data_IF_975262403336
#
_entry.id   IF_975262403336
#
_cell.length_a   1.000
_cell.length_b   1.000
_cell.length_c   1.000
_cell.angle_alpha   90.00
_cell.angle_beta   90.00
_cell.angle_gamma   90.00
#
_symmetry.space_group_name_H-M   'P 1'
#
loop_
_entity.id
_entity.type
_entity.pdbx_description
1 polymer ?
#
# COMPACT_ATOMS: atom_id res chain seq x y z
N UNK A 1 -18.66 7.62 1.72
CA UNK A 1 -17.68 6.84 1.05
C UNK A 1 -18.38 7.84 -0.43
N UNK A 2 -19.32 7.85 -1.21
CA UNK A 2 -19.96 8.15 -2.26
C UNK A 2 -19.43 9.85 -2.12
N UNK A 3 -20.05 10.77 -0.95
CA UNK A 3 -19.79 12.15 -0.93
C UNK A 3 -18.62 12.57 -0.89
N UNK A 4 -17.88 11.34 -0.37
CA UNK A 4 -15.79 11.62 -0.16
C UNK A 4 -15.85 11.85 -2.13
N UNK A 5 -16.02 11.02 -2.33
CA UNK A 5 -15.89 10.72 -3.63
C UNK A 5 -16.14 12.21 -4.50
N UNK A 6 -17.26 12.50 -4.20
CA UNK A 6 -17.94 13.80 -5.14
C UNK A 6 -16.96 14.95 -4.62
N UNK A 7 -16.63 15.35 -3.16
CA UNK A 7 -16.40 16.40 -3.31
C UNK A 7 -14.37 16.65 -3.45
N UNK A 8 -14.00 14.70 -3.50
CA UNK A 8 -12.79 14.92 -3.90
C UNK A 8 -12.89 15.59 -5.82
N UNK A 9 -13.34 14.86 -6.17
CA UNK A 9 -13.91 15.40 -7.91
C UNK A 9 -14.02 17.09 -7.96
N UNK A 10 -14.77 17.99 -6.78
CA UNK A 10 -14.99 19.12 -6.60
C UNK A 10 -13.59 20.00 -6.93
N UNK A 11 -12.30 19.00 -6.18
CA UNK A 11 -11.15 19.96 -5.75
C UNK A 11 -9.81 19.34 -6.82
N UNK A 12 -10.35 18.10 -7.97
CA UNK A 12 -9.43 18.48 -9.31
C UNK A 12 -8.79 17.14 -8.17
N UNK A 13 -9.36 16.05 -7.60
CA UNK A 13 -8.56 14.62 -7.17
C UNK A 13 -8.47 13.92 -7.91
N UNK A 14 -7.61 12.91 -8.03
CA UNK A 14 -7.22 11.83 -8.70
C UNK A 14 -7.87 10.68 -8.09
N UNK A 15 -6.77 10.77 -6.66
CA UNK A 15 -7.11 9.28 -5.97
C UNK A 15 -6.94 10.03 -4.78
N UNK A 16 -7.66 9.45 -3.98
CA UNK A 16 -7.83 9.76 -2.20
C UNK A 16 -7.00 8.79 -1.44
N UNK A 17 -6.02 9.12 -0.59
CA UNK A 17 -5.14 8.02 0.34
C UNK A 17 -6.54 7.28 1.19
N UNK A 18 -7.06 6.25 0.49
CA UNK A 18 -8.52 6.09 1.85
C UNK A 18 -8.62 4.66 1.07
N UNK A 19 -8.77 3.68 2.18
CA UNK A 19 -9.01 3.71 3.40
C UNK A 19 -8.44 3.11 4.13
N UNK A 20 -7.90 3.31 5.29
CA UNK A 20 -6.63 2.60 6.41
C UNK A 20 -7.64 1.55 6.79
N UNK A 21 -7.08 0.41 6.69
CA UNK A 21 -7.68 -0.87 6.96
C UNK A 21 -6.98 -1.56 8.50
N UNK A 22 -5.91 -1.09 8.86
CA UNK A 22 -4.85 -1.79 9.78
C UNK A 22 -5.58 -1.99 10.73
N UNK A 23 -5.35 -3.14 11.78
CA UNK A 23 -5.85 -3.82 12.93
C UNK A 23 -6.07 -2.82 14.08
N UNK A 24 -7.10 -2.27 14.66
CA UNK A 24 -7.15 -2.19 16.16
C UNK A 24 -6.09 -2.62 17.14
N UNK A 25 -5.32 -2.79 17.24
CA UNK A 25 -4.83 -3.79 18.17
C UNK A 25 -4.53 -3.46 19.33
N UNK A 26 -4.27 -1.60 19.59
CA UNK A 26 -3.33 -1.30 20.78
C UNK A 26 -4.69 -0.38 20.55
N UNK A 27 -5.34 -0.13 21.57
CA UNK A 27 -5.94 1.50 21.84
C UNK A 27 -5.07 2.30 21.97
N UNK A 28 -4.10 2.44 22.22
CA UNK A 28 -3.26 3.95 22.58
C UNK A 28 -2.21 4.37 20.87
N UNK A 29 -2.68 3.44 19.83
CA UNK A 29 -2.20 3.71 18.44
C UNK A 29 -2.69 4.67 17.81
N UNK A 30 -2.18 5.87 17.39
CA UNK A 30 -2.34 6.93 17.18
C UNK A 30 -3.17 7.31 15.98
N UNK A 31 -2.92 5.99 15.13
CA UNK A 31 -4.26 6.45 13.74
C UNK A 31 -5.03 5.61 13.70
N UNK A 32 -5.82 5.12 15.29
CA UNK A 32 -6.92 4.28 15.31
C UNK A 32 -8.07 4.91 15.19
N UNK A 33 -7.99 6.04 15.11
CA UNK A 33 -9.01 7.27 14.39
C UNK A 33 -9.64 7.16 12.56
N UNK A 34 -8.74 6.58 11.88
CA UNK A 34 -8.60 6.25 10.50
C UNK A 34 -9.18 4.86 10.39
N UNK A 35 -8.44 4.10 11.32
CA UNK A 35 -9.18 2.86 11.03
C UNK A 35 -10.44 2.09 11.74
N UNK A 36 -11.14 1.04 10.84
CA UNK A 36 -12.48 0.43 11.32
C UNK A 36 -12.68 -0.42 12.74
N UNK A 37 -11.80 -1.32 12.90
CA UNK A 37 -12.07 -2.51 13.54
C UNK A 37 -10.48 -3.12 13.91
N UNK A 38 -10.77 -3.92 15.69
CA UNK A 38 -9.75 -5.15 15.54
C UNK A 38 -10.21 -6.17 14.73
N UNK A 39 -11.33 -6.53 14.21
CA UNK A 39 -11.83 -7.58 13.81
C UNK A 39 -11.43 -7.73 12.02
N UNK A 40 -10.44 -8.20 11.52
CA UNK A 40 -9.90 -8.21 9.81
C UNK A 40 -11.54 -8.32 9.09
N UNK A 41 -12.33 -9.25 9.35
CA UNK A 41 -13.18 -9.32 8.39
C UNK A 41 -14.22 -8.26 8.36
N UNK A 42 -14.40 -7.47 9.60
CA UNK A 42 -15.02 -6.24 9.46
C UNK A 42 -14.74 -5.32 8.63
N UNK A 43 -13.39 -4.89 9.29
CA UNK A 43 -12.28 -3.83 8.62
C UNK A 43 -12.17 -4.20 7.03
N UNK A 44 -12.02 -5.04 6.08
CA UNK A 44 -11.78 -5.94 5.32
C UNK A 44 -13.50 -5.28 4.39
N UNK A 45 -14.41 -5.65 4.76
CA UNK A 45 -15.56 -5.43 4.56
C UNK A 45 -15.95 -4.19 4.23
N UNK A 46 -15.48 -2.96 5.36
CA UNK A 46 -15.56 -1.56 5.56
C UNK A 46 -14.88 -0.83 4.57
N UNK A 47 -13.93 -1.64 4.71
CA UNK A 47 -12.26 -0.91 3.67
C UNK A 47 -13.18 -1.59 1.71
N UNK A 48 -13.71 -2.58 1.90
CA UNK A 48 -14.14 -2.57 0.00
C UNK A 48 -15.26 -1.69 0.19
N UNK A 49 -16.09 -1.57 1.05
CA UNK A 49 -17.30 -0.32 1.02
C UNK A 49 -16.91 1.04 0.70
N UNK A 50 -16.49 1.70 0.91
CA UNK A 50 -15.79 2.66 0.89
C UNK A 50 -14.84 2.75 -0.20
N UNK A 51 -13.83 1.73 -0.44
CA UNK A 51 -13.41 1.96 -2.49
C UNK A 51 -14.59 1.98 -2.95
N UNK A 52 -15.50 1.36 -2.83
CA UNK A 52 -16.33 1.15 -3.63
C UNK A 52 -16.89 1.95 -3.92
N UNK A 53 -17.60 2.83 -3.20
CA UNK A 53 -18.25 4.28 -2.73
C UNK A 53 -17.59 5.19 -3.34
N UNK A 54 -16.33 5.16 -3.00
CA UNK A 54 -15.41 6.32 -3.30
C UNK A 54 -15.36 6.63 -5.13
N UNK A 55 -14.60 5.26 -5.58
CA UNK A 55 -14.47 5.06 -6.89
C UNK A 55 -15.61 4.65 -7.74
N UNK A 56 -16.99 4.96 -7.15
CA UNK A 56 -17.80 5.16 -7.94
C UNK A 56 -17.98 6.23 -8.96
N UNK A 57 -17.47 7.30 -8.12
CA UNK A 57 -17.75 8.58 -8.90
C UNK A 57 -16.64 9.22 -9.20
N UNK A 58 -15.44 8.22 -9.93
CA UNK A 58 -14.20 8.57 -11.04
C UNK A 58 -12.97 8.64 -9.94
N UNK A 59 -13.24 8.89 -8.47
CA UNK A 59 -12.16 8.62 -7.77
C UNK A 59 -11.32 8.01 -7.30
N UNK A 60 -9.91 7.51 -7.52
CA UNK A 60 -9.44 6.57 -7.22
C UNK A 60 -9.20 6.19 -5.52
N UNK A 61 -8.87 5.79 -4.76
CA UNK A 61 -8.85 4.72 -3.45
C UNK A 61 -7.10 4.28 -3.50
N UNK A 62 -6.39 4.62 -2.41
CA UNK A 62 -5.06 3.84 -1.95
C UNK A 62 -5.50 3.22 -0.73
N UNK A 63 -6.08 2.14 -1.03
CA UNK A 63 -6.04 1.22 0.29
C UNK A 63 -4.56 0.82 1.08
N UNK A 64 -4.71 1.21 2.39
CA UNK A 64 -3.16 1.40 3.27
C UNK A 64 -3.87 1.03 4.91
N UNK A 65 -2.77 0.41 5.77
CA UNK A 65 -0.74 0.73 5.24
C UNK A 65 -0.89 -0.49 5.18
N UNK A 66 -0.43 -1.10 4.04
CA UNK A 66 -0.05 -2.52 3.73
C UNK A 66 1.61 -3.03 4.08
N UNK A 67 1.55 -3.62 5.40
CA UNK A 67 1.14 -4.34 6.19
C UNK A 67 1.61 -4.27 7.87
N UNK A 68 0.65 -4.51 8.69
CA UNK A 68 1.27 -4.52 10.21
C UNK A 68 1.54 -3.38 10.37
N UNK A 69 1.52 -2.37 10.14
CA UNK A 69 0.35 -0.93 10.92
C UNK A 69 0.39 -0.33 12.14
N UNK A 70 0.39 -1.09 13.11
CA UNK A 70 -0.41 -0.98 14.36
C UNK A 70 0.24 -0.51 15.42
N UNK A 71 1.13 0.31 15.48
CA UNK A 71 1.69 0.94 16.26
C UNK A 71 2.41 2.06 15.72
N UNK A 72 2.30 3.61 16.18
CA UNK A 72 2.90 4.90 15.82
C UNK A 72 4.21 5.24 16.36
N UNK A 73 4.48 5.02 17.81
CA UNK A 73 5.78 5.33 18.26
C UNK A 73 7.08 4.53 17.45
N UNK A 74 7.93 4.98 17.60
CA UNK A 74 9.00 4.87 16.88
C UNK A 74 8.57 4.25 15.69
N UNK A 75 7.66 4.84 14.90
CA UNK A 75 7.19 4.00 13.56
C UNK A 75 8.20 3.45 12.58
N UNK A 76 9.12 4.50 12.10
CA UNK A 76 9.67 4.19 10.89
C UNK A 76 11.26 3.13 10.98
N UNK A 77 11.14 2.87 12.65
CA UNK A 77 12.19 1.98 13.04
C UNK A 77 11.39 0.51 13.48
N UNK A 78 10.25 0.59 13.93
CA UNK A 78 8.82 -0.75 14.28
C UNK A 78 9.50 -1.89 12.98
N UNK A 79 10.05 -3.22 13.77
CA UNK A 79 10.11 -4.15 13.21
C UNK A 79 8.75 -5.16 13.97
N UNK A 80 7.85 -5.15 13.08
CA UNK A 80 6.36 -6.24 13.64
C UNK A 80 6.91 -7.48 13.59
N UNK A 81 7.15 -8.20 14.83
CA UNK A 81 7.80 -9.01 14.72
C UNK A 81 5.70 -10.45 15.21
N UNK A 82 5.57 -11.07 14.03
CA UNK A 82 4.44 -11.31 13.89
C UNK A 82 4.47 -13.17 13.29
N UNK A 83 4.02 -13.89 13.99
CA UNK A 83 4.43 -15.57 13.70
C UNK A 83 3.55 -15.56 12.31
N UNK A 84 3.76 -16.15 11.12
CA UNK A 84 3.49 -16.69 10.14
C UNK A 84 1.83 -16.52 9.70
N UNK A 85 1.59 -17.32 11.12
CA UNK A 85 0.05 -17.76 10.44
C UNK A 85 -0.85 -16.50 11.68
N UNK A 86 -0.76 -15.71 11.98
CA UNK A 86 -0.80 -14.37 12.75
C UNK A 86 -1.27 -13.62 11.80
N UNK A 87 -0.32 -13.76 10.80
CA UNK A 87 0.32 -12.66 9.29
C UNK A 87 -0.95 -12.95 8.70
N UNK A 88 -0.92 -14.23 7.88
CA UNK A 88 -1.84 -14.42 7.46
C UNK A 88 -3.61 -14.51 7.32
N UNK A 89 -3.85 -14.90 8.71
CA UNK A 89 -4.98 -15.02 9.30
C UNK A 89 -5.93 -13.43 10.15
N UNK A 90 -4.77 -12.61 10.49
CA UNK A 90 -5.24 -11.93 10.90
C UNK A 90 -4.73 -10.25 10.50
N UNK A 91 -3.45 -10.72 10.06
CA UNK A 91 -3.11 -8.88 9.53
C UNK A 91 -3.09 -8.71 7.87
N UNK A 92 -2.95 -9.45 7.64
CA UNK A 92 -2.79 -10.00 5.33
C UNK A 92 -4.66 -10.36 5.80
N UNK A 93 -5.71 -10.61 6.05
CA UNK A 93 -7.18 -10.94 6.12
C UNK A 93 -8.22 -9.90 5.37
N UNK A 94 -7.94 -8.80 6.20
CA UNK A 94 -8.28 -7.65 6.32
C UNK A 94 -8.41 -7.18 4.50
N UNK A 95 -6.67 -6.87 4.18
CA UNK A 95 -6.44 -6.69 2.70
C UNK A 95 -6.92 -7.33 1.69
N UNK A 96 -6.56 -9.27 2.13
CA UNK A 96 -7.10 -10.21 1.23
C UNK A 96 -8.81 -9.70 0.98
N UNK A 97 -9.53 -9.55 2.35
CA UNK A 97 -11.11 -9.44 2.17
C UNK A 97 -11.33 -8.03 1.48
N UNK A 98 -10.61 -6.79 1.31
CA UNK A 98 -11.30 -5.55 0.95
C UNK A 98 -10.84 -6.17 -0.96
N UNK A 99 -9.89 -6.86 -0.98
CA UNK A 99 -9.20 -6.80 -2.30
C UNK A 99 -10.20 -7.98 -3.11
N UNK A 100 -10.57 -9.03 -2.72
CA UNK A 100 -11.64 -9.96 -3.29
C UNK A 100 -13.20 -9.24 -3.31
N UNK A 101 -13.32 -7.99 -2.43
CA UNK A 101 -14.64 -7.63 -2.98
C UNK A 101 -14.73 -5.98 -3.21
N UNK A 102 -13.81 -5.21 -3.68
CA UNK A 102 -13.08 -4.10 -4.77
C UNK A 102 -11.85 -4.25 -5.58
N UNK A 103 -11.60 -3.39 -5.61
CA UNK A 103 -10.40 -3.34 -6.65
C UNK A 103 -9.54 -1.82 -6.55
N UNK A 104 -9.15 -1.46 -5.55
CA UNK A 104 -8.31 -0.38 -5.09
C UNK A 104 -7.64 0.06 -6.46
N UNK A 105 -7.24 1.76 -6.78
CA UNK A 105 -6.41 1.96 -7.79
C UNK A 105 -5.19 1.64 -7.18
N UNK A 106 -5.15 1.91 -6.22
CA UNK A 106 -3.65 1.37 -5.15
C UNK A 106 -3.51 1.07 -4.26
N UNK A 107 -2.03 0.42 -3.89
CA UNK A 107 -2.59 -0.04 -2.43
C UNK A 107 -1.04 0.28 -1.83
N UNK A 108 -1.03 1.05 -1.28
CA UNK A 108 0.19 1.83 -0.08
C UNK A 108 0.44 0.82 1.10
N UNK A 109 2.26 0.63 0.81
CA UNK A 109 2.91 -0.08 1.60
C UNK A 109 3.07 0.83 2.91
N UNK A 110 3.44 0.34 4.34
CA UNK A 110 3.58 0.54 5.09
C UNK A 110 5.08 1.02 5.99
N UNK A 111 4.86 1.96 6.94
CA UNK A 111 6.75 2.49 7.35
C UNK A 111 7.32 1.29 7.96
N UNK A 112 6.86 0.03 8.95
CA UNK A 112 7.10 -0.99 9.21
C UNK A 112 8.20 -1.82 8.72
N UNK A 113 9.04 -2.29 9.58
CA UNK A 113 9.48 -3.81 9.01
C UNK A 113 8.56 -4.86 9.87
N UNK A 114 9.01 -5.96 8.59
CA UNK A 114 8.40 -7.50 9.11
C UNK A 114 9.72 -8.50 8.75
N UNK A 115 10.04 -8.54 10.53
CA UNK A 115 10.94 -9.41 10.24
C UNK A 115 12.42 -9.16 10.08
N UNK A 116 12.46 -8.01 10.52
CA UNK A 116 13.79 -7.33 9.50
C UNK A 116 13.59 -6.16 8.48
N UNK A 117 12.40 -6.89 7.74
CA UNK A 117 12.46 -6.24 6.52
C UNK A 117 11.54 -5.02 6.10
N UNK A 118 11.86 -4.22 5.27
CA UNK A 118 10.75 -2.70 5.45
C UNK A 118 9.56 -3.12 4.58
N UNK A 119 7.97 -3.18 4.79
CA UNK A 119 7.04 -3.42 3.77
C UNK A 119 7.40 -3.10 2.28
N UNK A 120 7.54 -1.81 2.53
CA UNK A 120 7.77 -1.27 0.57
C UNK A 120 9.19 -1.54 -0.24
N UNK A 121 9.52 -2.71 0.75
CA UNK A 121 10.75 -3.26 -0.21
C UNK A 121 10.63 -5.10 0.12
N UNK A 122 9.58 -5.31 0.24
CA UNK A 122 9.06 -7.02 0.42
C UNK A 122 8.46 -7.58 -0.45
N UNK A 123 9.47 -8.77 -0.95
CA UNK A 123 8.57 -9.09 -2.37
C UNK A 123 8.20 -10.21 -2.22
N UNK A 124 7.71 -10.99 -0.84
CA UNK A 124 7.21 -11.69 -0.34
C UNK A 124 5.76 -10.92 -0.19
N UNK A 125 6.03 -10.10 0.30
CA UNK A 125 4.57 -9.52 0.94
C UNK A 125 3.96 -8.75 -0.53
N UNK A 126 4.60 -7.91 -1.67
CA UNK A 126 4.43 -7.08 -2.55
C UNK A 126 4.23 -8.02 -3.94
N UNK A 127 5.37 -8.75 -4.16
CA UNK A 127 4.80 -10.30 -5.48
C UNK A 127 4.33 -11.25 -5.32
N UNK A 128 4.54 -11.87 -4.20
CA UNK A 128 4.09 -13.08 -4.17
C UNK A 128 2.72 -13.22 -3.28
N UNK A 129 2.26 -12.40 -2.25
CA UNK A 129 1.15 -12.55 -2.00
C UNK A 129 0.10 -11.53 -2.34
N UNK A 130 0.42 -10.62 -2.18
CA UNK A 130 -0.73 -9.48 -3.18
C UNK A 130 -0.31 -9.84 -4.54
N UNK A 131 0.52 -10.17 -5.36
CA UNK A 131 0.08 -10.36 -6.89
C UNK A 131 0.08 -11.60 -7.20
N UNK A 132 0.85 -12.29 -6.91
CA UNK A 132 0.62 -14.04 -7.45
C UNK A 132 -0.47 -15.02 -6.32
N UNK A 133 -0.60 -14.19 -5.36
CA UNK A 133 -1.37 -15.12 -4.26
C UNK A 133 -2.73 -14.31 -4.79
N UNK A 134 -3.20 -13.32 -4.52
CA UNK A 134 -4.30 -12.27 -4.75
C UNK A 134 -4.65 -11.75 -6.46
N UNK A 135 -4.09 -11.67 -6.76
CA UNK A 135 -3.98 -11.21 -8.86
C UNK A 135 -4.05 -9.89 -8.24
N UNK A 136 -3.70 -9.18 -7.60
CA UNK A 136 -4.21 -7.61 -7.86
C UNK A 136 -2.71 -6.97 -9.15
N UNK A 137 -3.71 -6.40 -9.40
CA UNK A 137 -3.31 -5.60 -10.71
C UNK A 137 -2.42 -3.96 -10.75
N UNK A 138 -2.82 -3.55 -9.59
CA UNK A 138 -2.96 -2.08 -9.64
C UNK A 138 -1.34 -1.18 -8.92
N UNK A 139 -1.87 -0.13 -8.92
CA UNK A 139 -0.20 0.20 -8.30
C UNK A 139 -0.21 0.08 -7.00
N UNK A 140 1.31 -0.28 -6.57
CA UNK A 140 1.85 -0.06 -5.33
C UNK A 140 2.57 0.98 -4.99
N UNK A 141 2.11 1.83 -3.92
CA UNK A 141 2.85 2.88 -3.82
C UNK A 141 3.58 3.35 -2.48
N UNK A 142 4.61 3.65 -2.28
CA UNK A 142 5.65 3.80 -0.77
C UNK A 142 4.44 4.71 -0.05
N UNK A 143 4.50 4.53 1.60
CA UNK A 143 4.14 5.94 2.23
C UNK A 143 5.04 6.71 2.50
N UNK A 144 4.56 8.32 2.49
CA UNK A 144 5.35 9.75 2.87
C UNK A 144 6.28 9.28 3.39
N UNK A 145 7.97 9.77 2.77
CA UNK A 145 9.15 9.76 3.33
C UNK A 145 9.65 9.06 4.47
N UNK A 146 9.11 7.42 3.94
CA UNK A 146 9.61 6.47 4.61
C UNK A 146 11.30 5.88 4.51
N UNK A 147 12.00 5.05 5.02
CA UNK A 147 13.00 5.15 5.26
C UNK A 147 13.32 4.46 3.50
N UNK A 148 14.58 5.38 3.26
CA UNK A 148 15.04 5.27 1.87
C UNK A 148 15.60 4.10 1.33
N UNK A 149 15.85 3.41 0.76
CA UNK A 149 16.50 2.51 -0.25
C UNK A 149 15.44 2.05 -1.72
N UNK A 150 15.51 3.11 -2.55
CA UNK A 150 14.90 3.11 -3.69
C UNK A 150 15.24 2.21 -4.65
N UNK A 151 16.04 1.52 -5.10
CA UNK A 151 16.77 0.49 -5.85
C UNK A 151 15.80 -1.03 -5.01
N UNK A 152 16.00 -1.12 -3.94
CA UNK A 152 15.45 -2.06 -3.17
C UNK A 152 14.00 -1.75 -2.93
N UNK A 153 13.29 -1.18 -3.23
CA UNK A 153 11.82 -0.86 -3.30
C UNK A 153 11.12 -1.54 -4.65
N UNK A 154 11.97 -0.58 -5.21
CA UNK A 154 11.35 -1.53 -6.94
C UNK A 154 11.45 -2.65 -7.31
N UNK A 155 12.79 -3.14 -6.72
CA UNK A 155 12.83 -4.66 -6.92
C UNK A 155 12.15 -5.37 -5.66
N UNK A 156 11.49 -5.19 -4.89
CA UNK A 156 10.51 -5.62 -3.83
C UNK A 156 9.12 -5.53 -4.32
N UNK A 157 8.89 -4.56 -5.26
CA UNK A 157 7.42 -4.48 -6.16
C UNK A 157 6.80 -3.09 -5.75
N UNK A 158 7.42 -2.10 -4.90
CA UNK A 158 6.76 -0.74 -4.87
C UNK A 158 7.00 0.12 -6.54
N UNK A 159 5.78 0.47 -6.82
CA UNK A 159 6.29 1.10 -8.25
C UNK A 159 6.28 2.51 -8.32
N UNK A 160 5.54 3.17 -7.43
CA UNK A 160 5.40 5.09 -7.16
C UNK A 160 5.93 4.91 -6.00
N UNK A 161 7.20 5.97 -6.01
CA UNK A 161 7.66 5.99 -4.36
C UNK A 161 7.44 7.67 -4.40
N UNK A 162 6.92 7.60 -3.05
CA UNK A 162 6.37 9.50 -3.13
C UNK A 162 7.18 9.67 -1.47
N UNK A 163 7.74 11.08 -1.23
CA UNK A 163 6.44 11.88 -2.45
C UNK A 163 7.65 12.48 -3.69
N UNK A 164 8.31 11.32 -4.26
CA UNK A 164 9.28 12.00 -5.44
C UNK A 164 10.13 13.02 -5.40
N UNK A 165 10.80 12.59 -4.16
CA UNK A 165 12.42 13.83 -4.05
C UNK A 165 13.31 13.13 -5.36
N UNK A 166 13.91 14.30 -5.17
CA UNK A 166 15.33 14.33 -6.12
C UNK A 166 16.42 13.21 -5.39
N UNK A 167 16.72 13.36 -4.51
CA UNK A 167 16.99 12.17 -4.11
C UNK A 167 16.96 10.58 -4.49
N UNK A 168 15.59 10.31 -4.02
CA UNK A 168 15.33 8.92 -5.02
C UNK A 168 15.06 8.74 -6.40
N UNK A 169 15.19 9.95 -7.50
CA UNK A 169 15.47 9.75 -8.42
C UNK A 169 17.31 9.49 -8.73
N UNK A 170 18.21 10.45 -7.77
CA UNK A 170 19.58 9.80 -8.21
C UNK A 170 20.17 8.46 -7.50
N UNK A 171 19.40 7.79 -6.68
CA UNK A 171 19.43 6.31 -6.06
C UNK A 171 18.94 5.84 -7.05
N UNK A 172 17.88 6.09 -7.63
CA UNK A 172 17.73 4.98 -8.71
C UNK A 172 18.80 5.01 -10.04
N UNK A 173 18.60 6.11 -10.02
CA UNK A 173 19.84 6.47 -11.39
C UNK A 173 21.71 5.63 -10.75
N UNK A 174 21.59 6.16 -9.68
CA UNK A 174 22.64 5.12 -9.17
C UNK A 174 22.67 3.71 -9.13
N UNK A 175 21.19 3.21 -8.87
CA UNK A 175 20.93 1.75 -8.46
C UNK A 175 21.26 1.00 -10.22
N UNK A 176 20.78 1.85 -11.48
CA UNK A 176 20.64 1.31 -12.49
C UNK A 176 22.03 1.30 -12.81
N UNK A 177 22.91 2.41 -12.82
CA UNK A 177 24.39 2.31 -13.15
C UNK A 177 25.04 1.48 -12.28
N UNK A 178 24.79 0.81 -11.26
CA UNK A 178 25.53 0.14 -10.48
C UNK A 178 25.01 -1.65 -10.34
N UNK A 179 24.20 -1.86 -10.93
CA UNK A 179 23.37 -3.20 -11.08
C UNK A 179 22.47 -3.64 -10.07
N UNK A 180 22.44 -2.94 -9.32
CA UNK A 180 21.53 -3.09 -8.47
C UNK A 180 20.05 -2.73 -7.98
N UNK A 181 19.45 -2.41 -9.62
CA UNK A 181 18.14 -2.28 -10.11
C UNK A 181 18.08 -2.71 -11.45
N UNK A 182 17.36 -3.68 -12.14
CA UNK A 182 16.72 -4.35 -13.38
C UNK A 182 16.31 -2.92 -13.72
N UNK A 183 16.16 -2.91 -14.89
CA UNK A 183 15.00 -2.45 -15.95
C UNK A 183 13.84 -3.00 -15.95
N UNK A 184 14.17 -4.13 -15.82
CA UNK A 184 13.23 -4.98 -15.95
C UNK A 184 11.54 -4.60 -14.84
N UNK A 185 12.02 -4.32 -13.49
CA UNK A 185 11.53 -3.39 -12.13
C UNK A 185 10.92 -2.18 -12.70
N UNK A 186 11.94 -1.54 -13.26
CA UNK A 186 11.51 -0.01 -13.79
C UNK A 186 10.36 -0.08 -14.92
N UNK A 187 10.16 -1.03 -15.91
CA UNK A 187 9.83 -0.99 -16.57
C UNK A 187 8.47 -1.91 -16.20
N UNK A 188 8.06 -2.67 -15.75
CA UNK A 188 7.04 -2.75 -14.20
C UNK A 188 6.50 -1.68 -13.74
N UNK A 189 7.44 -0.78 -12.98
CA UNK A 189 6.81 0.12 -12.82
C UNK A 189 6.08 1.54 -13.49
N UNK A 190 6.72 1.51 -14.91
CA UNK A 190 6.10 2.53 -15.48
C UNK A 190 4.90 2.12 -16.47
N UNK A 191 4.79 0.72 -17.08
CA UNK A 191 3.64 0.16 -17.68
C UNK A 191 2.44 0.08 -16.52
N UNK A 192 2.67 -0.18 -15.54
CA UNK A 192 1.69 -0.33 -14.22
C UNK A 192 1.00 1.29 -13.83
N UNK A 193 1.87 2.15 -14.21
CA UNK A 193 1.72 3.75 -13.84
C UNK A 193 1.31 4.22 -15.36
N UNK A 194 1.62 4.08 -16.50
CA UNK A 194 1.21 4.88 -17.54
C UNK A 194 0.42 3.96 -18.76
N UNK A 195 -0.37 2.12 -18.46
CA UNK A 195 -0.86 1.77 -18.68
C UNK A 195 -2.48 1.96 -18.90
N UNK A 196 -3.09 2.45 -19.61
CA UNK A 196 -4.72 2.55 -19.36
C UNK A 196 -4.90 1.55 -18.84
N UNK A 197 -6.38 2.23 -17.87
CA UNK A 197 -6.52 1.14 -16.84
C UNK A 197 -7.71 -0.04 -17.79
N UNK A 198 -7.76 -0.82 -17.40
CA UNK A 198 -8.39 -1.94 -18.14
C UNK A 198 -10.39 -1.63 -18.13
N UNK A 199 -10.21 -0.86 -17.27
CA UNK A 199 -12.01 -0.09 -16.88
C UNK A 199 -12.37 1.12 -17.59
N UNK A 200 -11.31 1.25 -19.20
CA UNK A 200 -11.60 3.05 -20.17
C UNK A 200 -12.57 2.21 -20.79
#
# INVERSE_FOLDING_TARGET
AGAMGEEAAVYDVDVILTPGINIMRNPLCGRNFEYFSEDPVLSGLMGAAMVNGVQSRGIGTSLKHFVANNQQVNKLNNDSRIPVKALREIYLKGFEICLQHSNPWTVMSSYNKIGGILTQSNAELLRTVLREEWGYDGLVVSDWYGKRNSPEQLEGGTNLLMPGEKAQLEEIEAGIESGALSMEAIDDACLLYTSPSPRD
#
